data_IF_473067688811
#
_entry.id   IF_473067688811
#
_cell.length_a   1.000
_cell.length_b   1.000
_cell.length_c   1.000
_cell.angle_alpha   90.00
_cell.angle_beta   90.00
_cell.angle_gamma   90.00
#
_symmetry.space_group_name_H-M   'P 1'
#
loop_
_entity.id
_entity.type
_entity.pdbx_description
1 polymer ?
#
# COMPACT_ATOMS: atom_id res chain seq x y z
N UNK A 1 9.84 -18.62 11.34
CA UNK A 1 8.88 -17.90 11.08
C UNK A 1 8.60 -18.04 10.13
N UNK A 2 6.90 -18.49 9.93
CA UNK A 2 6.20 -18.15 9.19
C UNK A 2 5.66 -16.65 8.31
N UNK A 3 6.26 -16.24 8.15
CA UNK A 3 5.76 -14.52 7.23
C UNK A 3 4.76 -15.14 6.94
N UNK A 4 3.44 -15.06 6.80
CA UNK A 4 2.31 -15.27 6.25
C UNK A 4 2.54 -14.84 4.69
N UNK A 5 1.86 -15.62 4.08
CA UNK A 5 1.99 -15.81 2.42
C UNK A 5 0.90 -14.67 2.01
N UNK A 6 1.17 -13.67 2.46
CA UNK A 6 0.70 -12.01 1.54
C UNK A 6 0.99 -12.46 -0.19
N UNK A 7 0.06 -12.56 -0.96
CA UNK A 7 0.49 -12.46 -2.23
C UNK A 7 1.26 -11.20 -2.30
N UNK A 8 2.42 -10.75 -2.17
CA UNK A 8 2.95 -9.50 -2.51
C UNK A 8 3.56 -9.68 -4.19
N UNK A 9 3.49 -8.72 -4.94
CA UNK A 9 3.75 -8.19 -6.21
C UNK A 9 5.35 -7.88 -5.88
N UNK A 10 6.32 -8.49 -6.74
CA UNK A 10 7.66 -8.31 -6.82
C UNK A 10 8.04 -7.00 -5.80
N UNK A 11 8.76 -6.32 -5.15
CA UNK A 11 9.13 -4.68 -5.12
C UNK A 11 9.59 -4.38 -5.87
N UNK A 12 10.22 -4.66 -7.49
CA UNK A 12 10.09 -4.72 -8.63
C UNK A 12 9.05 -4.10 -9.07
N UNK A 13 8.08 -4.74 -8.98
CA UNK A 13 6.69 -4.43 -9.95
C UNK A 13 6.08 -3.63 -9.14
N UNK A 14 6.42 -3.20 -7.76
CA UNK A 14 5.29 -1.77 -6.97
C UNK A 14 6.81 -0.91 -7.20
N UNK A 15 7.44 -0.65 -7.24
CA UNK A 15 8.75 0.24 -7.44
C UNK A 15 8.93 0.98 -9.06
N UNK A 16 8.00 0.04 -10.43
CA UNK A 16 7.90 0.09 -11.76
C UNK A 16 6.54 0.95 -11.67
N UNK A 17 5.71 1.41 -10.70
CA UNK A 17 4.47 2.13 -10.64
C UNK A 17 4.83 3.07 -10.01
N UNK A 18 5.70 3.86 -9.17
CA UNK A 18 6.60 5.21 -8.81
C UNK A 18 6.69 5.50 -9.71
N UNK A 19 5.99 7.10 -9.53
CA UNK A 19 6.21 8.11 -10.69
C UNK A 19 7.68 8.71 -10.59
N UNK A 20 7.99 9.74 -11.18
CA UNK A 20 9.08 10.24 -11.32
C UNK A 20 9.52 11.07 -10.13
N UNK A 21 8.34 11.50 -9.26
CA UNK A 21 8.39 12.69 -8.20
C UNK A 21 8.19 11.42 -6.77
N UNK A 22 8.35 10.32 -7.02
CA UNK A 22 8.38 9.32 -5.86
C UNK A 22 6.90 9.17 -5.09
N UNK A 23 6.14 9.09 -6.36
CA UNK A 23 4.23 9.15 -6.18
C UNK A 23 4.40 7.93 -6.17
N UNK A 24 3.36 7.15 -5.60
CA UNK A 24 2.89 5.96 -6.03
C UNK A 24 1.33 6.17 -5.31
N UNK A 25 0.60 5.59 -6.96
CA UNK A 25 -1.34 5.29 -6.54
C UNK A 25 -1.62 4.23 -6.27
N UNK A 26 -2.21 4.24 -5.45
CA UNK A 26 -2.82 2.89 -4.17
C UNK A 26 -4.68 3.10 -4.23
N UNK A 27 -5.08 2.29 -4.14
CA UNK A 27 -6.09 1.89 -4.53
C UNK A 27 -6.37 0.98 -3.22
N UNK A 28 -7.19 1.47 -2.36
CA UNK A 28 -6.93 0.31 -1.09
C UNK A 28 -8.77 0.30 -0.85
N UNK A 29 -8.72 -1.44 -0.42
CA UNK A 29 -10.09 -1.79 0.02
C UNK A 29 -10.15 -2.32 1.30
N UNK A 30 -10.79 -1.27 1.99
CA UNK A 30 -10.94 -1.64 3.64
C UNK A 30 -12.01 -2.61 3.63
N UNK A 31 -11.96 -2.93 4.84
CA UNK A 31 -13.06 -4.08 5.45
C UNK A 31 -13.29 -5.22 4.43
N UNK A 32 -11.94 -6.16 3.94
CA UNK A 32 -11.64 -7.43 3.24
C UNK A 32 -11.62 -8.07 4.54
N UNK A 33 -11.68 -9.28 3.86
CA UNK A 33 -12.07 -10.69 4.78
C UNK A 33 -10.35 -10.89 4.72
N UNK A 34 -9.04 -11.15 3.75
CA UNK A 34 -8.09 -11.07 3.82
C UNK A 34 -7.61 -9.83 3.34
N UNK A 35 -6.16 -9.81 4.29
CA UNK A 35 -4.68 -8.68 3.60
C UNK A 35 -4.12 -8.90 1.75
N UNK A 36 -4.39 -8.26 1.18
CA UNK A 36 -3.21 -8.85 -0.07
C UNK A 36 -2.78 -7.27 -0.85
N UNK A 37 -2.06 -7.54 -1.80
CA UNK A 37 -1.32 -6.60 -2.29
C UNK A 37 -1.29 -6.77 -4.24
N UNK A 38 -2.01 -6.41 -4.78
CA UNK A 38 -2.68 -6.79 -6.16
C UNK A 38 -2.09 -5.30 -6.87
N UNK A 39 -1.09 -5.80 -8.41
CA UNK A 39 -1.32 -4.57 -9.41
C UNK A 39 -2.07 -5.01 -10.50
N UNK A 40 -2.85 -4.15 -10.70
CA UNK A 40 -4.47 -4.61 -11.63
C UNK A 40 -4.26 -2.49 -12.43
N UNK A 41 -4.22 -2.77 -13.88
CA UNK A 41 -4.38 -1.90 -14.70
C UNK A 41 -3.39 -0.75 -14.66
N UNK A 42 -1.71 -1.08 -14.04
CA UNK A 42 -0.79 0.08 -13.54
C UNK A 42 -1.17 0.79 -12.70
N UNK A 43 -2.29 -0.20 -11.46
CA UNK A 43 -2.53 0.48 -10.43
C UNK A 43 -2.55 -0.13 -9.09
N UNK A 44 -1.87 0.30 -8.30
CA UNK A 44 -1.73 -0.86 -6.91
C UNK A 44 -2.76 -0.81 -6.00
N UNK A 45 -3.22 -2.03 -5.67
CA UNK A 45 -4.48 -2.55 -5.41
C UNK A 45 -4.28 -2.91 -3.94
N UNK A 46 -4.54 -2.41 -2.68
CA UNK A 46 -4.25 -3.07 -1.52
C UNK A 46 -5.24 -3.24 -0.67
N UNK A 47 -6.02 -4.39 -0.55
CA UNK A 47 -6.84 -5.22 0.72
C UNK A 47 -6.42 -4.97 1.73
N UNK A 48 -7.25 -4.41 2.90
CA UNK A 48 -7.25 -4.53 4.10
C UNK A 48 -8.20 -4.76 5.05
N UNK A 49 -8.17 -5.59 5.89
CA UNK A 49 -9.29 -6.12 7.30
C UNK A 49 -9.28 -5.08 7.93
N UNK A 50 -8.12 -3.55 7.80
CA UNK A 50 -9.10 -2.57 8.57
C UNK A 50 -10.01 -2.14 8.04
N UNK A 51 -11.04 -1.22 9.00
CA UNK A 51 -11.75 -0.47 8.84
C UNK A 51 -11.66 0.84 8.34
N UNK A 52 -12.40 1.65 7.59
CA UNK A 52 -12.16 3.07 7.27
C UNK A 52 -12.27 3.78 8.14
N UNK A 53 -11.80 3.77 9.45
CA UNK A 53 -12.18 4.42 10.68
C UNK A 53 -11.39 4.70 11.38
N UNK A 54 -10.56 5.78 11.35
CA UNK A 54 -10.10 6.64 12.37
C UNK A 54 -8.45 6.09 12.02
N UNK A 55 -8.12 6.08 10.63
CA UNK A 55 -6.41 6.29 9.94
C UNK A 55 -6.45 4.86 10.15
N UNK A 56 -6.95 4.06 10.69
CA UNK A 56 -6.20 2.49 10.87
C UNK A 56 -5.98 1.83 9.28
N UNK A 57 -7.29 1.92 8.52
CA UNK A 57 -6.54 1.51 7.18
C UNK A 57 -5.32 2.35 6.71
N UNK A 58 -4.94 3.53 6.88
CA UNK A 58 -4.03 3.86 6.53
C UNK A 58 -2.44 3.54 7.06
N UNK A 59 -2.52 3.07 8.36
CA UNK A 59 -1.87 2.34 8.99
C UNK A 59 -0.89 1.03 8.40
N UNK A 60 -2.38 0.01 8.32
CA UNK A 60 -2.25 -1.17 7.76
C UNK A 60 -1.51 -1.16 6.60
N UNK A 61 -2.07 -0.54 5.43
CA UNK A 61 -1.95 0.26 4.15
C UNK A 61 -0.50 0.73 4.45
N UNK A 62 0.18 1.10 5.04
CA UNK A 62 1.86 1.75 5.33
C UNK A 62 2.25 0.25 5.12
N UNK A 63 2.05 -0.29 6.50
CA UNK A 63 2.45 -1.27 7.16
C UNK A 63 2.76 -2.36 6.08
N UNK A 64 1.37 -3.10 4.87
CA UNK A 64 1.60 -3.69 3.82
C UNK A 64 2.82 -3.14 2.75
N UNK A 65 2.75 -1.72 2.80
CA UNK A 65 3.53 -1.26 1.29
C UNK A 65 4.71 -1.56 1.87
N UNK A 66 5.21 -1.12 3.42
CA UNK A 66 6.65 -1.33 3.90
C UNK A 66 6.68 -2.33 3.64
N UNK A 67 6.58 -3.58 4.39
CA UNK A 67 6.65 -5.09 4.08
C UNK A 67 7.31 -5.66 2.30
N UNK A 68 6.21 -5.07 1.24
CA UNK A 68 6.53 -5.10 -0.19
C UNK A 68 6.97 -4.45 -0.65
N UNK A 69 7.74 -3.51 -0.83
CA UNK A 69 9.09 -2.79 -0.74
C UNK A 69 9.97 -2.64 -0.10
N UNK A 70 10.36 -3.56 1.28
CA UNK A 70 11.25 -4.12 1.89
C UNK A 70 11.56 -2.39 2.24
N UNK A 71 11.06 -1.36 2.69
CA UNK A 71 11.40 0.02 3.60
C UNK A 71 10.73 0.24 4.61
N UNK A 72 11.33 1.00 5.63
CA UNK A 72 10.54 1.31 6.43
C UNK A 72 9.32 2.25 6.32
N UNK A 73 8.48 2.13 7.60
CA UNK A 73 7.20 3.02 6.89
C UNK A 73 7.37 4.24 7.02
N UNK A 74 8.37 4.71 7.84
CA UNK A 74 8.84 5.94 7.82
C UNK A 74 9.00 7.19 6.40
N UNK A 75 9.50 5.99 5.39
CA UNK A 75 9.75 6.69 4.10
C UNK A 75 8.60 6.81 3.20
N UNK A 76 7.07 5.89 3.82
CA UNK A 76 5.81 5.94 3.12
C UNK A 76 5.12 6.92 4.32
N UNK A 77 4.77 7.99 3.23
CA UNK A 77 3.88 9.10 3.60
C UNK A 77 2.32 9.19 2.38
N UNK A 78 1.46 9.37 3.55
CA UNK A 78 0.14 9.57 2.63
C UNK A 78 0.29 11.24 1.96
N UNK A 79 0.30 11.43 0.71
CA UNK A 79 0.34 12.73 0.28
C UNK A 79 -1.27 13.08 -0.01
N UNK A 80 -2.03 12.06 -0.51
CA UNK A 80 -3.54 12.12 -0.76
C UNK A 80 -4.16 11.03 -0.55
N UNK A 81 -5.65 11.24 -0.23
CA UNK A 81 -6.75 10.66 -0.47
C UNK A 81 -6.80 9.83 1.49
N UNK A 82 -6.59 10.38 2.55
CA UNK A 82 -6.85 10.41 3.56
C UNK A 82 -8.26 10.09 4.06
N UNK A 83 -9.45 10.16 3.29
CA UNK A 83 -11.06 9.95 3.30
C UNK A 83 -11.18 9.03 2.22
N UNK A 84 -10.53 9.03 1.04
CA UNK A 84 -10.59 8.22 0.01
C UNK A 84 -10.39 7.02 -0.67
N UNK A 85 -10.80 5.90 -0.94
CA UNK A 85 -10.22 4.58 -1.62
C UNK A 85 -8.88 5.04 -2.62
N UNK A 86 -8.86 5.56 -3.34
CA UNK A 86 -7.83 6.31 -4.14
C UNK A 86 -6.86 7.27 -3.46
N UNK A 87 -5.68 6.56 -3.46
CA UNK A 87 -4.81 7.41 -2.32
C UNK A 87 -3.22 7.50 -3.16
N UNK A 88 -2.73 8.16 -2.22
CA UNK A 88 -1.66 8.63 -3.14
C UNK A 88 -0.33 8.74 -2.29
N UNK A 89 0.69 8.23 -2.25
CA UNK A 89 1.65 7.78 -1.21
C UNK A 89 3.19 8.33 -1.68
N UNK A 90 3.46 8.99 -0.82
CA UNK A 90 5.07 9.43 -0.92
C UNK A 90 6.25 8.27 -1.07
N UNK A 91 6.95 8.18 -1.61
CA UNK A 91 8.11 7.02 -1.19
C UNK A 91 9.71 7.20 -1.51
N UNK A 92 10.13 7.50 -0.64
CA UNK A 92 11.62 7.53 -0.16
C UNK A 92 12.51 6.73 -0.26
N UNK A 93 13.03 6.32 -1.40
CA UNK A 93 13.97 5.18 -2.03
C UNK A 93 15.09 5.32 -1.22
#
# INVERSE_FOLDING_TARGET
>A
MAKPKLALPSAEAVRALIDSEQRLAVRVTPGAKVEALEIAEGRLHVKVRAKPEDGKANEAVRAILAAALDLAPSRIALLRGATSREKQFSIAL
#
